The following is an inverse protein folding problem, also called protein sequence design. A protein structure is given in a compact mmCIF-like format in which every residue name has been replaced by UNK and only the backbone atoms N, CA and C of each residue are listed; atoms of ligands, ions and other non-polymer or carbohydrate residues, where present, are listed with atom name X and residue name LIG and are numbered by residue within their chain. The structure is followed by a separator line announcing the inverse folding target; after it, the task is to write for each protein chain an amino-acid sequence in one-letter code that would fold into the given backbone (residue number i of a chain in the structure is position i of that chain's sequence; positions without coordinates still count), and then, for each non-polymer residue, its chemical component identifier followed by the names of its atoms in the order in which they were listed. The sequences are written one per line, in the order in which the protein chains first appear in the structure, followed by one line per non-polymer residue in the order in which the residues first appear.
data_IF_702563950976
#
_entry.id   IF_702563950976
#
_cell.length_a   1.000
_cell.length_b   1.000
_cell.length_c   1.000
_cell.angle_alpha   90.00
_cell.angle_beta   90.00
_cell.angle_gamma   90.00
#
_symmetry.space_group_name_H-M   'P 1'
#
loop_
_entity.id
_entity.type
_entity.pdbx_description
1 polymer ?
#
# COMPACT_ATOMS: atom_id res chain seq x y z
N UNK A 1 -8.64 -72.70 7.61
CA UNK A 1 -8.96 -71.80 9.40
C UNK A 1 -7.48 -70.43 8.32
N UNK A 2 -6.69 -70.73 8.33
CA UNK A 2 -5.54 -70.03 8.41
C UNK A 2 -5.97 -68.57 7.69
N UNK A 3 -6.04 -69.44 5.73
CA UNK A 3 -6.62 -68.39 4.90
C UNK A 3 -7.63 -67.56 5.79
N UNK A 4 -8.61 -68.00 6.13
CA UNK A 4 -10.13 -66.77 6.57
C UNK A 4 -9.32 -66.10 7.47
N UNK A 5 -8.79 -66.67 8.35
CA UNK A 5 -8.08 -65.37 9.16
C UNK A 5 -7.43 -63.87 8.54
N UNK A 6 -6.16 -64.66 7.43
CA UNK A 6 -5.28 -63.89 7.27
C UNK A 6 -6.26 -62.82 5.97
N UNK A 7 -7.44 -63.66 5.49
CA UNK A 7 -8.45 -62.61 4.60
C UNK A 7 -9.02 -61.78 5.52
N UNK A 8 -8.86 -61.78 6.74
CA UNK A 8 -9.64 -60.38 7.91
C UNK A 8 -8.74 -59.99 8.20
N UNK A 9 -7.31 -60.16 8.89
CA UNK A 9 -6.33 -59.28 9.07
C UNK A 9 -6.31 -58.14 7.82
N UNK A 10 -6.24 -58.77 6.71
CA UNK A 10 -6.10 -57.87 5.39
C UNK A 10 -7.05 -56.80 4.96
N UNK A 11 -8.05 -57.14 5.19
CA UNK A 11 -9.66 -56.48 5.33
C UNK A 11 -9.43 -55.64 6.45
N UNK A 12 -9.14 -55.90 7.70
CA UNK A 12 -9.15 -54.96 9.01
C UNK A 12 -8.21 -53.65 8.54
N UNK A 13 -6.47 -54.33 7.95
CA UNK A 13 -5.84 -52.67 7.51
C UNK A 13 -6.30 -52.25 6.63
N UNK A 14 -6.62 -52.62 5.47
CA UNK A 14 -7.11 -51.77 4.29
C UNK A 14 -8.37 -50.88 4.77
N UNK A 15 -9.31 -51.07 5.74
CA UNK A 15 -10.49 -50.68 6.70
C UNK A 15 -9.64 -49.42 7.33
N UNK A 16 -8.47 -49.65 8.10
CA UNK A 16 -7.46 -48.23 8.92
C UNK A 16 -6.96 -47.50 7.62
N UNK A 17 -6.31 -48.02 6.83
CA UNK A 17 -5.68 -47.03 5.82
C UNK A 17 -6.80 -46.02 4.86
N UNK A 18 -8.04 -47.03 4.68
CA UNK A 18 -9.33 -46.30 4.39
C UNK A 18 -9.89 -44.95 5.24
N UNK A 19 -9.77 -45.01 6.55
CA UNK A 19 -10.63 -44.43 7.56
C UNK A 19 -9.06 -43.71 7.88
N UNK A 20 -8.22 -43.72 7.63
CA UNK A 20 -6.84 -42.87 7.74
C UNK A 20 -6.73 -41.52 6.44
N UNK A 21 -7.25 -41.80 5.20
CA UNK A 21 -7.36 -41.25 3.95
C UNK A 21 -8.68 -40.16 4.68
N UNK A 22 -10.14 -40.96 5.01
CA UNK A 22 -11.17 -40.29 4.92
C UNK A 22 -10.48 -39.20 6.15
N UNK A 23 -9.99 -38.97 7.48
CA UNK A 23 -9.40 -38.38 8.39
C UNK A 23 -8.97 -37.27 7.58
N UNK A 24 -7.40 -37.63 6.58
CA UNK A 24 -7.12 -37.14 6.36
C UNK A 24 -7.62 -35.91 5.16
N UNK A 25 -8.60 -35.95 4.36
CA UNK A 25 -9.52 -35.24 3.48
C UNK A 25 -10.07 -34.79 4.05
N UNK A 26 -10.94 -34.75 5.61
CA UNK A 26 -11.38 -33.82 6.12
C UNK A 26 -10.43 -33.26 6.83
N UNK A 27 -9.29 -32.77 7.07
CA UNK A 27 -8.47 -32.35 7.48
C UNK A 27 -8.07 -31.32 6.77
N UNK A 28 -7.71 -31.80 5.20
CA UNK A 28 -7.56 -30.83 3.93
C UNK A 28 -8.56 -29.94 3.66
N UNK A 29 -9.58 -30.30 3.54
CA UNK A 29 -10.94 -29.66 3.83
C UNK A 29 -11.68 -28.57 4.32
N UNK A 30 -11.02 -28.57 5.98
CA UNK A 30 -11.06 -27.64 7.06
C UNK A 30 -9.72 -26.63 6.50
N UNK A 31 -8.24 -27.06 5.82
CA UNK A 31 -7.56 -26.36 6.10
C UNK A 31 -7.79 -25.50 5.04
N UNK A 32 -8.34 -26.37 3.91
CA UNK A 32 -8.77 -25.18 2.44
C UNK A 32 -9.51 -24.30 2.67
N UNK A 33 -10.57 -24.71 3.60
CA UNK A 33 -11.80 -23.37 3.98
C UNK A 33 -11.13 -22.53 4.66
N UNK A 34 -10.30 -22.45 5.51
CA UNK A 34 -9.47 -21.78 6.69
C UNK A 34 -8.01 -20.58 5.59
N UNK A 35 -7.87 -21.38 4.86
CA UNK A 35 -6.93 -20.94 3.62
C UNK A 35 -7.65 -19.46 2.81
N UNK A 36 -8.79 -20.16 2.38
CA UNK A 36 -10.07 -19.15 1.63
C UNK A 36 -10.21 -18.43 2.23
N UNK A 37 -10.54 -18.63 3.54
CA UNK A 37 -11.04 -17.47 4.33
C UNK A 37 -9.96 -16.60 4.37
N UNK A 38 -8.60 -16.61 5.01
CA UNK A 38 -7.34 -15.88 5.33
C UNK A 38 -7.20 -14.85 3.74
N UNK A 39 -7.46 -15.93 2.58
CA UNK A 39 -7.14 -14.87 1.25
C UNK A 39 -8.20 -14.20 0.92
N UNK A 40 -9.50 -14.09 1.63
CA UNK A 40 -10.24 -13.25 0.87
C UNK A 40 -10.58 -12.08 1.88
N UNK A 41 -9.42 -12.53 2.89
CA UNK A 41 -9.38 -11.28 4.27
C UNK A 41 -7.79 -10.28 3.95
N UNK A 42 -7.36 -11.30 3.39
CA UNK A 42 -5.74 -10.46 2.44
C UNK A 42 -6.29 -9.61 1.78
N UNK A 43 -7.48 -10.07 0.68
CA UNK A 43 -8.16 -9.77 -0.38
C UNK A 43 -7.90 -8.12 0.15
N UNK A 44 -9.45 -8.19 1.24
CA UNK A 44 -9.59 -7.14 1.93
C UNK A 44 -8.73 -6.14 1.94
N UNK A 45 -7.86 -6.60 3.06
CA UNK A 45 -6.87 -5.80 3.57
C UNK A 45 -6.00 -4.86 2.83
N UNK A 46 -5.64 -5.78 1.16
CA UNK A 46 -4.73 -5.31 0.00
C UNK A 46 -5.42 -4.10 -0.15
N UNK A 47 -6.92 -4.21 -0.71
CA UNK A 47 -7.77 -3.15 -1.30
C UNK A 47 -7.58 -1.51 0.05
N UNK A 48 -7.86 -2.05 1.06
CA UNK A 48 -8.07 -1.01 2.12
C UNK A 48 -6.68 -0.31 1.61
N UNK A 49 -5.03 -0.98 1.58
CA UNK A 49 -4.06 -0.31 1.66
C UNK A 49 -4.37 0.55 0.19
N UNK A 50 -4.56 0.10 -0.86
CA UNK A 50 -4.66 0.82 -2.32
C UNK A 50 -5.62 2.10 -2.04
N UNK A 51 -6.59 2.05 -1.19
CA UNK A 51 -7.15 3.28 -0.89
C UNK A 51 -6.42 4.17 0.06
N UNK A 52 -5.44 3.50 0.27
CA UNK A 52 -5.22 4.64 1.61
C UNK A 52 -3.83 5.50 0.90
N UNK A 53 -3.55 4.78 0.10
CA UNK A 53 -2.09 4.58 -1.01
C UNK A 53 -2.60 5.93 -1.91
N UNK A 54 -3.72 5.74 -2.60
CA UNK A 54 -4.25 6.49 -3.42
C UNK A 54 -4.72 8.20 -2.88
N UNK A 55 -5.49 7.21 -1.77
CA UNK A 55 -5.67 9.09 -0.60
C UNK A 55 -4.04 9.60 -0.54
N UNK A 56 -3.41 9.09 0.36
CA UNK A 56 -1.87 9.75 0.71
C UNK A 56 -1.36 10.53 -0.97
N UNK A 57 -1.19 9.73 -2.08
CA UNK A 57 -1.10 10.21 -3.20
C UNK A 57 -1.56 11.58 -3.83
N UNK A 58 -2.73 11.45 -3.57
CA UNK A 58 -3.57 12.59 -3.73
C UNK A 58 -3.36 14.20 -3.31
N UNK A 59 -3.37 13.54 -1.47
CA UNK A 59 -3.29 14.48 -0.70
C UNK A 59 -2.06 15.93 -1.11
N UNK A 60 -0.37 14.54 -1.18
CA UNK A 60 0.84 14.55 -2.19
C UNK A 60 0.41 15.67 -3.05
N UNK A 61 -0.04 15.46 -4.27
CA UNK A 61 -0.39 15.93 -5.37
C UNK A 61 -0.83 17.73 -5.31
N UNK A 62 -1.81 17.98 -3.91
CA UNK A 62 -2.37 18.59 -3.46
C UNK A 62 -1.72 19.50 -2.96
N UNK A 63 -0.66 19.13 -1.69
CA UNK A 63 0.30 19.58 -1.48
C UNK A 63 1.29 20.28 -2.34
N UNK A 64 1.69 19.69 -3.08
CA UNK A 64 2.63 20.18 -4.66
C UNK A 64 2.25 21.26 -5.34
N UNK A 65 0.82 21.33 -5.78
CA UNK A 65 0.16 22.38 -6.09
C UNK A 65 0.66 23.18 -5.63
N UNK A 66 0.01 23.16 -3.88
CA UNK A 66 -0.01 24.99 -3.22
C UNK A 66 1.76 24.93 -3.13
N UNK A 67 2.43 23.90 -2.68
CA UNK A 67 3.82 24.41 -2.95
C UNK A 67 4.34 25.66 -3.95
N UNK A 68 3.95 24.92 -5.60
CA UNK A 68 3.99 25.61 -6.36
C UNK A 68 3.63 27.26 -6.43
N UNK A 69 2.63 27.31 -6.36
CA UNK A 69 1.62 28.48 -6.21
C UNK A 69 2.30 29.43 -5.19
N UNK A 70 2.63 29.19 -4.14
CA UNK A 70 3.81 29.69 -3.13
C UNK A 70 5.10 30.16 -3.73
N UNK A 71 5.81 29.26 -4.21
CA UNK A 71 6.84 29.23 -5.33
C UNK A 71 6.73 30.62 -6.10
N UNK A 72 5.90 30.72 -6.59
CA UNK A 72 5.08 31.16 -8.06
C UNK A 72 5.14 32.90 -6.90
N UNK A 73 4.49 32.99 -6.13
CA UNK A 73 4.34 34.28 -5.73
C UNK A 73 5.09 34.95 -4.69
N UNK A 74 5.94 34.18 -4.42
CA UNK A 74 7.10 34.66 -3.91
C UNK A 74 8.18 34.97 -5.08
N UNK A 75 8.23 34.28 -6.11
CA UNK A 75 9.23 35.06 -7.13
C UNK A 75 8.62 36.42 -7.89
N UNK A 76 7.48 36.48 -7.62
CA UNK A 76 6.75 37.75 -8.35
C UNK A 76 7.15 39.21 -6.90
N UNK A 77 6.51 38.59 -5.71
CA UNK A 77 7.41 39.54 -4.46
C UNK A 77 8.63 39.92 -4.85
N UNK A 78 9.48 38.87 -5.39
CA UNK A 78 11.20 38.93 -5.26
C UNK A 78 11.15 40.22 -6.46
N UNK A 79 10.40 39.86 -7.65
CA UNK A 79 10.59 40.45 -8.54
C UNK A 79 10.47 42.16 -8.30
N UNK A 80 9.37 42.43 -7.46
CA UNK A 80 8.91 43.49 -7.08
C UNK A 80 9.88 44.40 -6.15
N UNK A 81 10.43 43.65 -5.69
CA UNK A 81 11.47 43.90 -4.60
C UNK A 81 12.41 44.61 -4.80
N UNK A 82 13.05 43.55 -6.32
CA UNK A 82 13.60 44.26 -6.86
C UNK A 82 14.14 45.28 -7.76
N UNK A 83 12.82 45.52 -8.47
CA UNK A 83 12.24 47.07 -8.44
C UNK A 83 12.00 48.06 -7.69
N UNK A 84 11.82 47.76 -6.74
CA UNK A 84 11.47 48.90 -6.02
C UNK A 84 13.66 49.01 -5.37
N UNK A 85 14.18 48.18 -5.06
CA UNK A 85 15.51 48.58 -4.91
C UNK A 85 16.28 49.08 -6.06
N UNK A 86 16.14 48.83 -7.03
CA UNK A 86 16.80 49.46 -8.47
C UNK A 86 16.49 50.82 -8.39
N UNK A 87 15.11 51.60 -7.93
CA UNK A 87 14.77 52.68 -8.18
C UNK A 87 14.71 53.43 -7.10
N UNK A 88 14.94 52.87 -5.76
CA UNK A 88 15.70 53.45 -4.84
C UNK A 88 17.04 54.00 -4.85
N UNK A 89 18.18 53.11 -5.31
CA UNK A 89 19.56 52.69 -5.73
C UNK A 89 19.27 54.17 -6.87
N UNK A 90 18.97 54.05 -8.44
CA UNK A 90 18.93 55.40 -9.09
C UNK A 90 18.18 56.49 -8.43
N UNK A 91 17.23 56.77 -7.29
CA UNK A 91 17.22 58.12 -6.59
C UNK A 91 18.56 58.62 -5.46
N UNK A 92 19.18 57.43 -4.61
CA UNK A 92 20.05 57.63 -3.77
C UNK A 92 21.26 58.36 -4.83
N UNK A 93 21.53 58.08 -5.90
CA UNK A 93 22.71 58.18 -7.07
C UNK A 93 22.38 59.17 -7.39
N UNK A 94 21.14 59.76 -8.25
CA UNK A 94 20.67 61.47 -8.00
C UNK A 94 20.76 62.11 -7.40
N UNK A 95 20.41 61.96 -5.77
CA UNK A 95 20.34 63.05 -4.49
C UNK A 95 22.53 63.12 -4.50
N UNK A 96 23.21 62.16 -5.07
CA UNK A 96 24.86 62.20 -4.67
C UNK A 96 24.89 63.05 -5.78
N UNK A 97 24.61 63.30 -6.79
CA UNK A 97 25.09 63.71 -7.67
C UNK A 97 24.63 65.52 -7.87
N UNK A 98 23.45 65.69 -7.12
CA UNK A 98 23.51 67.27 -7.03
C UNK A 98 24.08 67.54 -5.66
N UNK A 99 24.35 66.78 -4.85
CA UNK A 99 25.44 67.14 -3.32
C UNK A 99 26.95 67.76 -3.83
#
# INVERSE_FOLDING_TARGET
MDFIRDSIDNLAKKQDKHNNVIERTFILERDMKTAYNNMAEIKANVKDVENKVDKTSQELRDKWDLINENINSLKEEEIKLQGRVEKNTSYIDEEKRKG
#
